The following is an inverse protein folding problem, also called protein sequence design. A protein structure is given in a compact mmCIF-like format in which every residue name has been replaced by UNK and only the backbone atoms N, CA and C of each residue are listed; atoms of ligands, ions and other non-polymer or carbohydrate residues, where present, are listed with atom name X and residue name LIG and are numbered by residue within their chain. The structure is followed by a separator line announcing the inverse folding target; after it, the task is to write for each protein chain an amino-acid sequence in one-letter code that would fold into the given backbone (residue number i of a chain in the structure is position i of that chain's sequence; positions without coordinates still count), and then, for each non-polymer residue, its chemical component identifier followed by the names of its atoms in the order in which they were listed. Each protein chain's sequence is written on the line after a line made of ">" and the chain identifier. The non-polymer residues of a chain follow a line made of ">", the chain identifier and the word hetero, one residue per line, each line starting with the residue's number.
data_IF_730130047442
#
_entry.id   IF_730130047442
#
_cell.length_a   1.000
_cell.length_b   1.000
_cell.length_c   1.000
_cell.angle_alpha   90.00
_cell.angle_beta   90.00
_cell.angle_gamma   90.00
#
_symmetry.space_group_name_H-M   'P 1'
#
loop_
_entity.id
_entity.type
_entity.pdbx_description
1 polymer ?
#
# COMPACT_ATOMS: atom_id res chain seq x y z
N UNK A 1 3.37 -5.13 12.19
CA UNK A 1 4.29 -6.33 12.19
C UNK A 1 5.35 -5.97 13.01
N UNK A 2 5.61 -7.23 13.47
CA UNK A 2 7.31 -7.89 14.24
C UNK A 2 7.79 -8.54 13.51
N UNK A 3 9.10 -8.56 13.21
CA UNK A 3 9.54 -9.64 12.47
C UNK A 3 10.90 -9.44 13.52
N UNK A 4 10.75 -10.97 14.35
CA UNK A 4 11.86 -11.41 15.20
C UNK A 4 13.02 -12.38 14.38
N UNK A 5 12.77 -13.03 13.32
CA UNK A 5 13.93 -13.16 12.34
C UNK A 5 13.19 -14.04 10.88
N UNK A 6 13.52 -14.18 10.76
CA UNK A 6 13.33 -15.31 8.76
C UNK A 6 11.96 -16.34 9.43
N UNK A 7 12.24 -16.95 10.44
CA UNK A 7 11.50 -17.86 10.65
C UNK A 7 10.10 -17.26 11.79
N UNK A 8 10.31 -16.37 12.29
CA UNK A 8 9.28 -15.64 13.08
C UNK A 8 8.97 -14.05 12.85
N UNK A 9 7.80 -14.32 11.83
CA UNK A 9 7.55 -12.59 11.34
C UNK A 9 5.76 -13.12 11.74
N UNK A 10 5.58 -12.02 12.44
CA UNK A 10 4.26 -11.99 13.37
C UNK A 10 3.29 -10.52 12.85
N UNK A 11 2.49 -11.10 12.25
CA UNK A 11 1.27 -10.09 11.70
C UNK A 11 -0.04 -9.66 13.07
N UNK A 12 -0.39 -8.24 12.64
CA UNK A 12 -1.75 -8.06 13.85
C UNK A 12 -2.43 -7.09 12.45
N UNK A 13 -4.31 -7.80 12.59
CA UNK A 13 -4.77 -6.89 11.91
C UNK A 13 -5.70 -6.09 13.35
N UNK A 14 -6.76 -5.24 12.35
CA UNK A 14 -7.93 -4.44 13.76
C UNK A 14 -9.00 -4.95 12.45
N UNK A 15 -10.03 -5.37 13.81
CA UNK A 15 -11.11 -6.06 13.00
C UNK A 15 -12.32 -4.72 13.51
N UNK A 16 -12.95 -4.35 11.93
CA UNK A 16 -14.11 -3.52 12.23
C UNK A 16 -15.68 -4.63 11.95
N UNK A 17 -16.39 -4.35 13.00
CA UNK A 17 -17.66 -5.36 12.24
C UNK A 17 -18.89 -4.38 11.78
N UNK A 18 -18.01 -3.11 11.16
CA UNK A 18 -18.79 -2.41 10.16
C UNK A 18 -17.90 -1.66 9.11
N UNK A 19 -16.80 -2.70 9.07
CA UNK A 19 -15.65 -2.10 7.62
C UNK A 19 -14.82 -3.33 7.50
N UNK A 20 -15.32 -4.39 7.24
CA UNK A 20 -14.75 -5.71 7.01
C UNK A 20 -13.26 -5.59 5.74
N UNK A 21 -13.86 -4.70 4.77
CA UNK A 21 -12.66 -4.17 3.77
C UNK A 21 -11.01 -3.80 4.49
N UNK A 22 -11.14 -2.60 5.59
CA UNK A 22 -10.29 -2.27 6.15
C UNK A 22 -9.50 -3.73 7.06
N UNK A 23 -10.42 -4.10 7.69
CA UNK A 23 -9.78 -5.22 8.09
C UNK A 23 -9.02 -6.37 7.29
N UNK A 24 -8.89 -6.46 6.07
CA UNK A 24 -8.69 -7.71 5.45
C UNK A 24 -7.93 -7.11 4.40
N UNK A 25 -7.73 -5.86 4.07
CA UNK A 25 -6.78 -5.33 3.35
C UNK A 25 -5.73 -5.18 4.15
N UNK A 26 -5.92 -4.73 5.13
CA UNK A 26 -4.78 -4.46 6.36
C UNK A 26 -3.98 -5.98 6.70
N UNK A 27 -4.84 -7.00 6.87
CA UNK A 27 -4.45 -8.32 7.05
C UNK A 27 -3.60 -8.53 5.56
N UNK A 28 -3.91 -8.23 4.37
CA UNK A 28 -2.84 -8.41 2.91
C UNK A 28 -1.91 -7.66 3.07
N UNK A 29 -1.83 -6.44 3.88
CA UNK A 29 -0.82 -5.38 3.98
C UNK A 29 0.19 -5.84 4.65
N UNK A 30 -0.31 -6.25 6.15
CA UNK A 30 1.08 -6.65 6.98
C UNK A 30 1.48 -8.42 6.42
N UNK A 31 0.62 -9.08 5.80
CA UNK A 31 1.22 -10.27 5.33
C UNK A 31 2.11 -9.69 4.32
N UNK A 32 2.16 -8.86 3.22
CA UNK A 32 3.56 -8.32 2.51
C UNK A 32 4.50 -7.79 3.52
N UNK A 33 4.39 -7.10 4.45
CA UNK A 33 5.46 -7.07 5.26
C UNK A 33 6.37 -8.42 5.72
N UNK A 34 5.30 -9.11 6.30
CA UNK A 34 5.77 -10.35 6.70
C UNK A 34 6.58 -11.36 5.90
N UNK A 35 5.82 -11.40 4.53
CA UNK A 35 6.28 -12.56 3.49
C UNK A 35 7.71 -11.89 3.03
N UNK A 36 8.15 -10.44 2.84
CA UNK A 36 9.01 -10.02 2.59
C UNK A 36 10.21 -10.57 4.32
N UNK A 37 10.07 -10.32 4.80
CA UNK A 37 10.82 -10.43 6.52
C UNK A 37 11.26 -12.07 6.38
N UNK A 38 9.88 -12.98 5.75
CA UNK A 38 10.59 -14.02 5.78
C UNK A 38 11.34 -14.54 5.05
N UNK A 39 11.50 -14.26 3.78
CA UNK A 39 12.11 -14.70 2.38
C UNK A 39 13.46 -13.51 2.00
N UNK A 40 13.76 -12.80 3.15
CA UNK A 40 15.26 -12.65 3.06
C UNK A 40 16.39 -13.72 2.80
N UNK A 41 17.48 -13.74 2.13
CA UNK A 41 18.07 -14.90 1.84
C UNK A 41 18.45 -15.12 3.15
N UNK A 42 18.62 -16.72 3.21
CA UNK A 42 19.16 -17.32 4.35
C UNK A 42 20.99 -17.08 4.55
N UNK A 43 21.68 -16.95 3.62
CA UNK A 43 22.95 -16.31 3.98
C UNK A 43 23.31 -15.05 4.84
N UNK A 44 22.07 -14.20 4.93
CA UNK A 44 22.09 -12.91 5.64
C UNK A 44 21.46 -13.09 6.89
N UNK A 45 21.33 -14.14 7.45
CA UNK A 45 20.65 -14.60 9.11
C UNK A 45 22.25 -13.94 9.40
N UNK A 46 21.34 -13.19 10.89
CA UNK A 46 22.75 -12.61 12.02
C UNK A 46 23.76 -11.85 11.02
N UNK A 47 23.42 -11.00 10.15
CA UNK A 47 23.94 -10.25 9.49
C UNK A 47 23.24 -8.76 9.90
N UNK A 48 23.85 -7.39 9.37
CA UNK A 48 22.97 -6.47 9.45
C UNK A 48 22.18 -6.11 7.92
N UNK A 49 22.51 -7.21 7.20
CA UNK A 49 21.48 -7.34 6.12
C UNK A 49 20.17 -7.82 6.01
N UNK A 50 20.17 -8.35 7.32
CA UNK A 50 18.68 -9.13 7.22
C UNK A 50 17.60 -8.76 8.06
N UNK A 51 17.40 -7.60 6.79
CA UNK A 51 16.08 -6.80 7.06
C UNK A 51 15.77 -6.20 6.17
N UNK A 52 14.59 -5.46 5.74
CA UNK A 52 14.64 -4.22 4.73
C UNK A 52 15.43 -3.38 4.84
N UNK A 53 15.76 -2.92 3.58
CA UNK A 53 16.15 -2.34 2.62
C UNK A 53 16.45 -0.95 2.93
N UNK A 54 15.25 -0.39 2.81
CA UNK A 54 14.58 0.79 2.96
C UNK A 54 12.95 1.14 3.16
N UNK A 55 12.38 1.59 4.28
CA UNK A 55 10.92 1.87 4.22
C UNK A 55 10.29 2.04 2.79
N UNK A 56 10.45 2.88 2.27
CA UNK A 56 9.76 2.92 0.59
C UNK A 56 9.71 1.32 0.42
N UNK A 57 10.70 0.29 0.20
CA UNK A 57 10.66 -0.92 -0.51
C UNK A 57 10.11 -2.04 0.06
N UNK A 58 10.38 -1.73 1.39
CA UNK A 58 9.46 -2.30 2.77
C UNK A 58 7.91 -2.08 2.47
N UNK A 59 7.57 -0.91 2.52
CA UNK A 59 6.00 -0.69 2.17
C UNK A 59 5.57 -1.44 0.52
N UNK A 60 6.32 -1.12 -0.32
CA UNK A 60 6.01 -1.45 -1.69
C UNK A 60 5.47 -2.79 -1.25
N UNK A 61 5.64 -3.90 -0.80
CA UNK A 61 5.77 -5.29 -0.35
C UNK A 61 4.56 -5.62 0.27
N UNK A 62 4.20 -4.45 1.09
CA UNK A 62 2.80 -4.32 1.75
C UNK A 62 1.52 -3.93 0.86
N UNK A 63 2.02 -2.62 0.07
CA UNK A 63 1.07 -2.25 -0.86
C UNK A 63 1.00 -3.10 -1.93
N UNK A 64 1.80 -4.04 -2.31
CA UNK A 64 1.84 -5.08 -3.33
C UNK A 64 0.85 -5.77 -3.02
N UNK A 65 0.65 -6.36 -2.31
CA UNK A 65 -0.42 -7.53 -1.14
C UNK A 65 -2.24 -7.12 -1.51
N UNK A 66 -1.73 -5.67 -0.66
CA UNK A 66 -2.96 -4.75 -0.40
C UNK A 66 -3.69 -4.29 -1.79
N UNK A 67 -2.85 -3.38 -2.63
CA UNK A 67 -2.94 -2.51 -3.20
C UNK A 67 -3.50 -3.22 -4.99
N UNK A 68 -2.10 -4.00 -5.07
CA UNK A 68 -2.00 -4.55 -6.41
C UNK A 68 -2.71 -5.61 -7.06
N UNK A 69 -2.35 -6.89 -5.51
CA UNK A 69 -3.40 -7.76 -5.52
C UNK A 69 -4.63 -7.87 -4.85
N UNK A 70 -5.04 -7.32 -3.77
CA UNK A 70 -5.73 -7.28 -2.68
C UNK A 70 -7.16 -6.51 -3.39
N UNK A 71 -6.88 -5.60 -4.64
CA UNK A 71 -7.96 -4.47 -5.18
C UNK A 71 -7.90 -4.93 -6.75
N UNK A 72 -7.14 -6.21 -7.28
CA UNK A 72 -6.99 -6.56 -8.75
C UNK A 72 -8.72 -6.94 -8.60
N UNK A 73 -9.39 -7.18 -9.82
CA UNK A 73 -10.84 -7.59 -10.42
C UNK A 73 -10.39 -8.83 -10.65
N UNK A 74 -9.19 -9.78 -11.16
CA UNK A 74 -9.21 -10.59 -11.20
C UNK A 74 -8.53 -11.41 -9.94
N UNK A 75 -8.08 -11.10 -8.82
CA UNK A 75 -7.65 -11.67 -7.57
C UNK A 75 -9.54 -11.68 -7.11
N UNK A 76 -10.53 -10.91 -7.52
CA UNK A 76 -11.68 -10.70 -6.80
C UNK A 76 -12.78 -11.83 -7.75
N UNK A 77 -12.17 -11.90 -8.71
CA UNK A 77 -13.12 -12.52 -9.57
C UNK A 77 -13.03 -14.24 -8.99
N UNK A 78 -11.76 -14.69 -8.35
CA UNK A 78 -11.71 -16.00 -7.85
C UNK A 78 -12.12 -15.90 -6.15
N UNK A 79 -11.57 -14.77 -5.51
CA UNK A 79 -11.99 -14.93 -4.16
C UNK A 79 -13.16 -14.55 -3.59
N UNK A 80 -14.12 -13.91 -4.78
CA UNK A 80 -15.60 -13.33 -4.57
C UNK A 80 -16.51 -14.34 -3.46
N UNK A 81 -16.32 -15.85 -4.52
CA UNK A 81 -17.21 -16.81 -4.14
C UNK A 81 -16.84 -17.63 -2.97
N UNK A 82 -15.52 -17.58 -2.64
CA UNK A 82 -14.84 -17.99 -1.29
C UNK A 82 -15.56 -16.89 -0.08
N UNK A 83 -15.36 -15.58 -0.43
CA UNK A 83 -16.27 -14.33 0.62
C UNK A 83 -17.63 -14.96 0.88
N UNK A 84 -18.60 -14.89 -0.01
CA UNK A 84 -20.11 -15.14 -0.03
C UNK A 84 -19.90 -16.61 0.78
N UNK A 85 -19.30 -17.82 0.45
CA UNK A 85 -19.82 -18.72 1.39
C UNK A 85 -19.11 -18.66 3.43
N UNK A 86 -18.30 -17.48 3.14
CA UNK A 86 -17.69 -17.54 4.37
C UNK A 86 -18.92 -16.56 5.43
N UNK A 87 -19.59 -15.45 4.62
CA UNK A 87 -20.10 -14.35 5.55
C UNK A 87 -22.41 -15.02 5.69
N UNK A 88 -22.17 -15.87 5.87
CA UNK A 88 -23.61 -16.73 5.82
C UNK A 88 -24.69 -16.30 5.45
N UNK A 89 -25.09 -15.69 3.57
CA UNK A 89 -25.75 -15.56 3.19
C UNK A 89 -25.95 -13.87 3.31
N UNK A 90 -24.99 -13.22 3.83
CA UNK A 90 -25.13 -11.82 4.06
C UNK A 90 -24.82 -10.89 2.72
N UNK A 91 -24.44 -12.11 1.82
CA UNK A 91 -23.73 -11.42 0.08
C UNK A 91 -24.77 -11.83 -0.75
N UNK A 92 -25.70 -12.75 -0.76
CA UNK A 92 -26.51 -13.78 -1.74
C UNK A 92 -27.06 -13.23 -2.79
N UNK A 93 -27.68 -11.83 -2.42
CA UNK A 93 -28.16 -10.56 -3.39
C UNK A 93 -27.39 -9.31 -3.88
N UNK A 94 -25.74 -9.50 -3.53
CA UNK A 94 -24.73 -9.18 -4.16
C UNK A 94 -24.23 -10.12 -5.19
N UNK A 95 -24.65 -9.34 -6.56
CA UNK A 95 -23.40 -10.11 -7.55
C UNK A 95 -22.30 -9.60 -7.81
N UNK A 96 -21.17 -10.22 -8.63
CA UNK A 96 -19.49 -9.84 -8.33
C UNK A 96 -19.23 -8.46 -8.66
N UNK A 97 -20.34 -8.11 -9.84
CA UNK A 97 -20.12 -6.64 -10.45
C UNK A 97 -20.97 -4.94 -9.45
N UNK A 98 -21.88 -5.43 -9.03
CA UNK A 98 -21.75 -4.58 -7.41
C UNK A 98 -20.86 -4.90 -6.46
N UNK A 99 -20.45 -5.95 -5.80
CA UNK A 99 -19.51 -5.98 -5.14
C UNK A 99 -18.43 -5.29 -5.57
N UNK A 100 -18.05 -5.48 -7.09
CA UNK A 100 -16.23 -5.11 -6.85
C UNK A 100 -16.43 -3.08 -7.16
N UNK A 101 -17.92 -2.82 -8.01
CA UNK A 101 -17.85 -1.62 -7.78
C UNK A 101 -17.81 -0.81 -6.67
N UNK A 102 -18.28 -1.42 -5.32
CA UNK A 102 -18.44 -1.12 -3.89
C UNK A 102 -17.18 -1.62 -3.51
N UNK A 103 -16.35 -2.33 -3.90
CA UNK A 103 -14.62 -2.71 -3.29
C UNK A 103 -13.84 -1.43 -3.77
N UNK A 104 -14.30 -0.56 -5.09
CA UNK A 104 -13.52 0.46 -5.46
C UNK A 104 -13.55 1.72 -5.36
N UNK A 105 -14.89 1.92 -4.50
CA UNK A 105 -15.04 3.41 -3.73
C UNK A 105 -14.17 3.73 -3.72
N UNK A 106 -13.72 5.46 -4.16
CA UNK A 106 -13.23 6.39 -3.84
C UNK A 106 -13.75 7.49 -3.08
N UNK A 107 -12.98 8.02 -2.49
CA UNK A 107 -14.08 9.25 -1.79
C UNK A 107 -13.00 9.97 -0.98
N UNK A 108 -12.47 11.22 -0.68
CA UNK A 108 -11.69 12.04 -0.01
C UNK A 108 -12.20 11.60 1.51
N UNK A 109 -11.27 11.45 2.09
CA UNK A 109 -11.66 11.33 3.60
C UNK A 109 -10.72 11.51 4.35
N UNK A 110 -10.52 11.99 6.05
CA UNK A 110 -9.98 12.43 6.79
C UNK A 110 -8.83 11.81 7.28
N UNK A 111 -9.00 10.52 7.29
CA UNK A 111 -8.27 9.67 7.81
C UNK A 111 -7.29 8.90 7.22
N UNK A 112 -6.14 8.90 7.29
CA UNK A 112 -5.31 8.18 6.06
C UNK A 112 -4.92 6.98 6.13
N UNK A 113 -4.97 6.24 7.07
CA UNK A 113 -4.94 4.73 6.63
C UNK A 113 -5.92 3.90 5.80
N UNK A 114 -7.37 5.16 6.12
CA UNK A 114 -8.56 4.65 5.39
C UNK A 114 -8.64 5.15 4.34
N UNK A 115 -7.80 5.87 3.68
CA UNK A 115 -8.04 6.27 2.10
C UNK A 115 -7.47 4.96 1.12
N UNK A 116 -8.52 5.80 0.04
CA UNK A 116 -8.44 4.65 -0.79
C UNK A 116 -7.05 5.10 -1.53
N UNK A 117 -6.75 4.03 -2.69
CA UNK A 117 -5.64 4.16 -3.52
C UNK A 117 -5.13 5.61 -4.05
N UNK A 118 -6.35 6.01 -4.84
CA UNK A 118 -5.76 7.23 -5.54
C UNK A 118 -6.31 8.82 -4.49
N UNK A 119 -6.83 8.63 -3.35
CA UNK A 119 -6.75 9.90 -2.19
C UNK A 119 -5.21 10.01 -1.41
N UNK A 120 -5.27 8.24 -1.37
CA UNK A 120 -3.64 8.10 -0.28
C UNK A 120 -2.46 9.27 -0.77
N UNK A 121 -2.22 9.04 -1.98
CA UNK A 121 -0.79 9.94 -1.81
C UNK A 121 -1.20 11.28 -1.60
N UNK A 122 -2.37 11.78 -1.60
CA UNK A 122 -2.51 13.46 -1.30
C UNK A 122 -2.80 13.08 0.39
N UNK A 123 -2.88 12.42 1.36
CA UNK A 123 -2.63 12.71 2.55
C UNK A 123 -0.65 12.44 2.96
N UNK A 124 -0.03 11.55 2.36
CA UNK A 124 1.23 11.97 2.45
C UNK A 124 1.68 13.28 1.53
N UNK A 125 1.65 14.08 0.92
CA UNK A 125 1.64 14.95 -0.01
C UNK A 125 1.33 16.05 0.81
N UNK A 126 0.43 16.32 1.61
CA UNK A 126 0.03 16.97 2.89
C UNK A 126 1.17 17.36 4.07
N UNK A 127 1.68 15.67 4.73
CA UNK A 127 2.09 15.53 5.39
C UNK A 127 3.71 16.35 4.82
N UNK A 128 4.25 15.82 3.71
CA UNK A 128 5.55 16.37 3.13
C UNK A 128 5.86 17.94 3.49
N UNK A 129 4.47 18.57 2.90
CA UNK A 129 4.79 19.61 2.74
C UNK A 129 4.82 20.73 3.92
N UNK A 130 4.04 19.99 4.99
CA UNK A 130 4.12 20.46 6.22
C UNK A 130 5.39 20.43 7.18
N UNK A 131 5.76 19.06 6.91
CA UNK A 131 7.12 18.65 7.27
C UNK A 131 8.66 19.77 6.58
N UNK A 132 8.63 20.00 5.68
CA UNK A 132 8.93 20.84 4.84
C UNK A 132 8.87 22.54 5.13
N UNK A 133 7.72 22.97 5.09
CA UNK A 133 7.31 24.30 6.45
C UNK A 133 8.15 24.41 7.91
N UNK A 134 8.31 22.97 8.52
CA UNK A 134 8.54 23.47 9.77
C UNK A 134 10.02 23.00 9.73
N UNK A 135 11.14 22.48 8.78
CA UNK A 135 12.52 22.15 8.64
C UNK A 135 12.76 23.85 7.62
N UNK A 136 12.35 23.92 6.82
CA UNK A 136 12.89 24.63 5.49
C UNK A 136 12.19 26.59 6.21
N UNK A 137 10.91 26.32 6.70
CA UNK A 137 10.49 27.53 6.74
C UNK A 137 10.73 28.45 8.04
N UNK A 138 10.49 27.89 9.06
CA UNK A 138 10.99 27.91 10.71
C UNK A 138 9.23 28.32 10.94
N UNK A 139 8.87 27.36 10.23
CA UNK A 139 7.13 27.56 10.91
C UNK A 139 6.72 26.99 12.18
N UNK A 140 5.72 27.98 12.99
CA UNK A 140 5.53 27.84 14.44
C UNK A 140 4.73 26.41 14.40
N UNK A 141 5.23 25.95 15.42
CA UNK A 141 4.40 25.11 15.97
C UNK A 141 2.71 25.00 16.59
N UNK A 142 2.47 25.94 16.90
CA UNK A 142 1.34 26.52 17.50
C UNK A 142 0.19 27.00 16.38
N UNK A 143 1.10 26.87 15.33
CA UNK A 143 0.26 26.90 13.94
C UNK A 143 -0.44 25.99 13.20
N UNK A 144 0.75 24.65 13.31
CA UNK A 144 0.62 23.42 12.65
C UNK A 144 -1.15 22.96 12.51
N UNK A 145 -1.79 23.15 13.60
CA UNK A 145 -3.17 22.84 13.33
C UNK A 145 -3.74 23.51 12.22
N UNK A 146 -3.68 24.58 12.11
CA UNK A 146 -4.51 25.64 10.93
C UNK A 146 -3.54 25.15 9.63
N UNK A 147 -2.74 25.12 9.42
CA UNK A 147 -1.47 24.99 7.86
C UNK A 147 -2.39 23.04 8.01
N UNK A 148 -2.27 22.26 8.78
CA UNK A 148 -3.19 21.06 8.76
C UNK A 148 -4.39 20.92 7.66
N UNK A 149 -5.39 21.79 8.66
CA UNK A 149 -6.72 21.98 7.96
C UNK A 149 -6.67 23.20 6.57
N UNK A 150 -5.94 23.79 6.52
CA UNK A 150 -6.20 24.43 5.49
C UNK A 150 -5.81 23.37 4.12
N UNK A 151 -4.61 22.64 4.52
CA UNK A 151 -3.86 21.92 3.42
C UNK A 151 -4.59 20.68 3.38
N UNK A 152 -5.77 19.85 4.05
CA UNK A 152 -6.99 19.33 3.75
C UNK A 152 -7.72 19.73 2.89
N UNK A 153 -8.26 21.05 3.43
CA UNK A 153 -8.78 21.64 2.15
C UNK A 153 -8.44 21.89 1.16
N UNK A 154 -7.39 22.38 0.77
CA UNK A 154 -7.01 22.27 -0.57
C UNK A 154 -6.67 21.20 -1.41
N UNK A 155 -6.50 19.99 -1.05
CA UNK A 155 -5.78 18.57 -1.70
C UNK A 155 -7.20 17.93 -1.21
N UNK A 156 -7.74 17.88 -0.62
CA UNK A 156 -9.07 16.68 -0.11
C UNK A 156 -10.67 17.40 -0.12
N UNK A 157 -10.34 18.62 -0.29
CA UNK A 157 -12.02 19.15 -0.47
C UNK A 157 -12.49 19.27 1.10
N UNK A 158 -12.05 18.70 1.83
CA UNK A 158 -12.76 18.33 3.34
C UNK A 158 -11.61 19.06 4.51
N UNK A 159 -12.99 19.28 5.55
CA UNK A 159 -11.17 19.70 6.88
C UNK A 159 -12.03 18.86 7.79
N UNK A 160 -10.46 18.27 8.72
CA UNK A 160 -11.40 17.95 9.82
C UNK A 160 -11.85 18.79 11.05
N UNK A 161 -13.20 18.29 12.03
CA UNK A 161 -13.76 19.26 12.91
C UNK A 161 -13.07 19.56 14.24
N UNK A 162 -11.78 18.31 14.47
CA UNK A 162 -10.59 18.00 15.78
C UNK A 162 -9.56 17.88 15.53
N UNK A 163 -8.54 17.62 16.45
CA UNK A 163 -7.59 18.21 15.83
C UNK A 163 -7.13 16.18 16.05
N UNK A 164 -8.10 15.82 16.77
CA UNK A 164 -8.16 13.91 16.96
C UNK A 164 -8.54 13.48 15.58
N UNK A 165 -9.02 14.27 14.81
CA UNK A 165 -9.38 13.58 13.29
C UNK A 165 -8.22 13.96 12.01
N UNK A 166 -8.00 15.37 12.84
CA UNK A 166 -6.65 16.22 11.97
C UNK A 166 -5.35 15.70 12.16
N UNK A 167 -4.32 16.90 13.03
CA UNK A 167 -3.26 16.80 12.71
C UNK A 167 -2.75 15.69 13.88
N UNK A 168 -3.53 15.22 14.42
CA UNK A 168 -3.08 13.89 16.05
C UNK A 168 -3.34 13.33 15.52
N UNK A 169 -3.94 12.56 14.38
CA UNK A 169 -4.17 11.15 13.41
C UNK A 169 -3.40 10.31 13.55
N UNK A 170 -2.16 10.44 13.15
CA UNK A 170 -0.98 9.88 13.19
C UNK A 170 0.38 9.86 14.38
N UNK A 171 1.27 8.76 14.27
CA UNK A 171 1.87 8.25 15.65
C UNK A 171 3.51 9.34 15.22
N UNK A 172 3.40 9.28 14.01
CA UNK A 172 4.78 9.47 13.31
C UNK A 172 5.61 10.50 14.10
N UNK A 173 4.98 11.94 14.14
CA UNK A 173 5.79 12.74 14.28
C UNK A 173 5.54 12.92 15.99
N UNK A 174 5.11 12.40 16.71
CA UNK A 174 5.19 12.07 18.46
C UNK A 174 6.33 11.36 18.50
N UNK A 175 6.36 9.81 17.38
CA UNK A 175 7.87 9.11 17.66
C UNK A 175 8.50 9.93 17.05
N UNK A 176 9.08 11.32 16.43
CA UNK A 176 10.19 11.54 16.08
C UNK A 176 10.25 11.26 14.59
N UNK A 177 9.37 10.21 13.77
CA UNK A 177 9.51 9.87 12.46
C UNK A 177 9.44 11.01 11.57
N UNK A 178 9.90 12.36 11.17
CA UNK A 178 9.96 12.64 9.86
C UNK A 178 10.83 12.91 9.07
N UNK A 179 10.11 12.79 7.93
CA UNK A 179 10.61 12.47 6.46
C UNK A 179 10.27 10.58 5.77
N UNK A 180 9.41 10.96 7.11
CA UNK A 180 8.93 8.83 6.66
C UNK A 180 7.53 9.01 5.75
N UNK A 181 7.00 10.15 5.74
CA UNK A 181 5.78 9.55 5.35
C UNK A 181 5.56 9.83 3.52
N UNK A 182 7.01 9.86 3.20
CA UNK A 182 7.31 9.61 1.54
C UNK A 182 7.12 8.03 1.43
N UNK A 183 8.46 7.69 2.32
CA UNK A 183 8.22 6.43 1.73
C UNK A 183 7.12 5.37 1.51
N UNK A 184 5.52 6.23 2.23
CA UNK A 184 4.17 5.37 1.44
C UNK A 184 3.94 5.34 -0.11
N UNK A 185 4.30 6.70 -0.09
CA UNK A 185 3.69 7.82 -1.57
C UNK A 185 5.06 6.31 -2.54
N UNK A 186 6.14 6.25 -2.38
CA UNK A 186 7.18 5.90 -2.70
C UNK A 186 6.90 4.10 -3.21
N UNK A 187 6.39 3.63 -2.15
CA UNK A 187 6.11 2.19 -1.74
C UNK A 187 5.23 1.50 -2.60
N UNK A 188 4.23 2.85 -3.16
CA UNK A 188 2.82 2.91 -4.07
C UNK A 188 3.75 2.28 -5.49
N UNK A 189 4.33 3.38 -5.72
CA UNK A 189 5.05 3.51 -7.15
C UNK A 189 6.05 2.61 -7.37
N UNK A 190 7.00 1.71 -6.20
CA UNK A 190 7.48 0.70 -6.16
C UNK A 190 6.96 -0.42 -6.53
N UNK A 191 5.51 -0.70 -6.02
CA UNK A 191 4.96 -1.74 -5.72
C UNK A 191 4.43 -1.89 -7.70
N UNK A 192 3.49 -0.45 -7.88
CA UNK A 192 3.29 -0.32 -8.99
C UNK A 192 4.48 -1.17 -10.58
N UNK A 193 5.62 -0.26 -10.45
CA UNK A 193 6.72 -1.35 -11.02
C UNK A 193 7.00 -2.32 -11.24
N UNK A 194 7.23 -2.64 -10.33
CA UNK A 194 7.33 -4.65 -9.86
C UNK A 194 6.19 -4.94 -10.55
N UNK A 195 5.23 -4.55 -10.41
CA UNK A 195 4.09 -5.44 -10.91
C UNK A 195 4.15 -5.52 -12.06
N UNK A 196 4.46 -4.01 -12.95
CA UNK A 196 4.57 -3.93 -14.85
C UNK A 196 5.44 -4.84 -15.42
N UNK A 197 6.50 -4.77 -14.34
CA UNK A 197 7.74 -5.67 -15.00
C UNK A 197 7.32 -7.30 -14.78
N UNK A 198 6.60 -7.67 -13.73
CA UNK A 198 6.29 -9.21 -13.75
C UNK A 198 5.39 -9.89 -15.25
N UNK A 199 4.92 -8.77 -15.85
CA UNK A 199 4.14 -8.93 -17.69
C UNK A 199 5.11 -9.37 -18.17
N UNK A 200 6.10 -9.47 -17.68
CA UNK A 200 7.02 -10.26 -18.83
C UNK A 200 7.49 -11.33 -18.99
N UNK A 201 7.22 -11.83 -17.10
CA UNK A 201 7.33 -13.20 -17.63
C UNK A 201 6.11 -14.34 -17.60
N UNK A 202 5.26 -13.85 -16.94
CA UNK A 202 3.85 -14.57 -16.78
C UNK A 202 2.68 -13.37 -17.18
N UNK A 203 1.45 -13.64 -17.75
CA UNK A 203 -0.07 -13.17 -17.81
C UNK A 203 -0.46 -12.88 -15.97
N UNK A 204 -0.24 -12.02 -15.32
CA UNK A 204 -0.66 -11.35 -13.49
C UNK A 204 -1.88 -12.09 -13.63
N UNK A 205 -2.50 -11.30 -14.23
CA UNK A 205 -4.29 -11.37 -14.25
C UNK A 205 -4.85 -12.88 -14.45
N UNK A 206 -4.14 -13.52 -14.78
CA UNK A 206 -4.75 -15.06 -15.35
C UNK A 206 -4.45 -16.04 -14.13
N UNK A 207 -3.21 -15.85 -13.34
CA UNK A 207 -3.08 -16.22 -12.43
C UNK A 207 -3.65 -15.94 -10.68
N UNK A 208 -3.96 -14.81 -11.07
CA UNK A 208 -5.27 -14.03 -10.02
C UNK A 208 -6.28 -14.41 -10.27
N UNK A 209 -6.81 -14.78 -11.40
CA UNK A 209 -8.19 -15.37 -11.33
C UNK A 209 -8.16 -17.26 -11.17
N UNK A 210 -7.69 -17.79 -11.49
CA UNK A 210 -7.12 -19.33 -11.18
C UNK A 210 -6.40 -19.12 -9.75
N UNK A 211 -6.50 -18.28 -8.97
CA UNK A 211 -6.15 -18.16 -7.54
C UNK A 211 -4.74 -18.57 -7.20
N UNK A 212 -3.73 -18.63 -8.24
CA UNK A 212 -2.03 -19.18 -8.52
C UNK A 212 -1.52 -18.35 -8.07
N UNK A 213 -1.58 -17.66 -6.65
CA UNK A 213 -0.43 -16.27 -6.10
C UNK A 213 1.20 -16.86 -6.25
N UNK A 214 1.53 -17.87 -6.31
CA UNK A 214 2.68 -18.97 -5.86
C UNK A 214 3.91 -18.00 -6.68
N UNK A 215 3.78 -17.93 -8.49
CA UNK A 215 4.65 -17.39 -9.08
C UNK A 215 4.92 -15.83 -9.09
N UNK A 216 4.07 -15.18 -8.10
CA UNK A 216 3.63 -13.79 -8.33
C UNK A 216 4.61 -13.68 -7.13
N UNK A 217 5.12 -14.60 -5.77
CA UNK A 217 5.71 -14.44 -4.67
C UNK A 217 7.07 -15.04 -4.73
N UNK A 218 6.83 -15.94 -5.82
CA UNK A 218 8.67 -16.25 -6.46
C UNK A 218 9.48 -15.31 -6.90
N UNK A 219 8.81 -14.59 -8.00
CA UNK A 219 9.22 -13.82 -8.36
C UNK A 219 9.63 -12.80 -7.47
N UNK A 220 9.07 -12.05 -6.55
CA UNK A 220 9.09 -10.92 -5.34
C UNK A 220 10.34 -11.42 -4.92
N UNK A 221 10.93 -12.70 -4.33
CA UNK A 221 11.69 -13.73 -3.38
C UNK A 221 12.84 -13.36 -4.59
N UNK A 222 12.81 -13.51 -5.34
CA UNK A 222 14.03 -13.45 -6.40
C UNK A 222 14.47 -12.09 -6.77
N UNK A 223 13.36 -11.20 -7.47
CA UNK A 223 13.97 -10.14 -7.69
C UNK A 223 13.98 -8.98 -6.69
N UNK A 224 13.54 -9.34 -5.20
CA UNK A 224 13.32 -8.10 -4.12
C UNK A 224 13.76 -8.54 -3.18
N UNK A 225 13.05 -10.12 -2.55
CA UNK A 225 13.35 -10.11 -1.15
C UNK A 225 14.50 -10.95 -0.76
N UNK A 226 15.12 -11.52 -1.84
CA UNK A 226 16.56 -12.64 -1.28
C UNK A 226 17.88 -11.30 -0.86
N UNK A 227 18.01 -9.85 -1.13
CA UNK A 227 18.23 -9.01 -1.05
C UNK A 227 18.77 -8.45 0.30
N UNK A 228 17.61 -8.77 0.92
CA UNK A 228 17.69 -8.14 1.86
C UNK A 228 18.09 -6.21 2.20
N UNK A 229 19.02 -5.89 3.09
CA UNK A 229 19.49 -4.85 2.97
C UNK A 229 20.68 -5.01 2.46
N UNK A 230 21.16 -5.77 1.16
CA UNK A 230 22.36 -5.95 0.90
C UNK A 230 22.42 -4.78 -0.21
N UNK A 231 21.76 -4.50 -0.91
CA UNK A 231 21.52 -3.19 -2.10
C UNK A 231 20.95 -1.97 -1.48
N UNK A 232 21.19 -0.97 -2.85
CA UNK A 232 20.38 0.39 -2.14
C UNK A 232 18.67 -0.01 -3.26
N UNK A 233 17.89 0.49 -2.57
CA UNK A 233 16.47 0.76 -3.70
C UNK A 233 16.69 0.75 -4.63
N UNK A 234 17.45 1.64 -5.60
CA UNK A 234 17.82 2.04 -6.94
C UNK A 234 18.49 1.10 -7.38
N UNK A 235 19.46 -0.20 -6.95
CA UNK A 235 19.96 -1.20 -7.40
C UNK A 235 18.67 -2.28 -7.61
N UNK A 236 17.94 -2.23 -6.61
CA UNK A 236 16.96 -3.53 -6.35
C UNK A 236 15.86 -3.17 -7.38
N UNK A 237 15.36 -2.11 -7.75
CA UNK A 237 14.54 -1.81 -8.39
C UNK A 237 14.97 -1.88 -10.44
N UNK A 238 16.28 -1.11 -10.87
CA UNK A 238 16.93 -1.41 -11.96
C UNK A 238 16.82 -3.13 -12.42
N UNK A 239 17.60 -3.86 -11.11
CA UNK A 239 18.00 -4.81 -11.03
C UNK A 239 16.57 -5.63 -11.42
N UNK A 240 15.16 -5.39 -11.23
CA UNK A 240 14.11 -6.19 -10.67
C UNK A 240 13.65 -5.71 -12.72
N UNK A 241 13.17 -4.52 -12.43
CA UNK A 241 12.69 -3.82 -13.63
C UNK A 241 13.50 -3.29 -15.03
N UNK A 242 14.84 -2.97 -14.64
CA UNK A 242 15.60 -2.68 -16.47
C UNK A 242 15.68 -0.83 -16.54
N UNK A 243 15.23 -0.79 -15.49
CA UNK A 243 15.39 0.85 -15.19
C UNK A 243 14.64 1.61 -13.94
N UNK A 244 15.03 3.09 -13.88
CA UNK A 244 14.96 4.00 -12.55
C UNK A 244 13.22 4.29 -12.34
N UNK A 245 13.02 4.65 -11.10
CA UNK A 245 11.50 4.98 -10.59
C UNK A 245 10.82 5.36 -11.70
N UNK A 246 9.66 4.98 -12.21
CA UNK A 246 9.06 5.58 -12.93
C UNK A 246 7.66 5.89 -12.66
N UNK A 247 6.75 6.70 -12.40
CA UNK A 247 5.66 7.03 -11.75
C UNK A 247 4.39 6.52 -12.90
N UNK A 248 4.93 6.43 -13.89
CA UNK A 248 3.74 6.38 -15.06
C UNK A 248 3.01 4.94 -14.71
N UNK A 249 3.54 3.92 -14.37
CA UNK A 249 3.21 2.38 -14.19
C UNK A 249 1.89 2.86 -13.09
N UNK A 250 1.82 3.46 -12.13
CA UNK A 250 1.30 3.51 -11.15
C UNK A 250 -0.20 4.39 -11.26
N UNK A 251 0.33 5.34 -12.63
CA UNK A 251 -0.91 6.39 -12.60
C UNK A 251 -1.58 5.56 -13.93
N UNK A 252 -1.27 4.99 -14.88
CA UNK A 252 -1.58 4.18 -16.17
C UNK A 252 -2.49 2.75 -15.13
N UNK A 253 -2.47 2.09 -13.98
CA UNK A 253 -2.56 1.30 -13.75
C UNK A 253 -3.86 1.67 -13.03
N UNK A 254 -3.54 2.87 -12.06
CA UNK A 254 -5.12 3.23 -11.34
C UNK A 254 -5.77 3.70 -12.26
N UNK A 255 -5.99 4.85 -13.57
CA UNK A 255 -6.31 5.23 -14.05
C UNK A 255 -7.21 4.41 -15.03
N UNK A 256 -6.80 3.01 -15.89
CA UNK A 256 -7.26 1.73 -15.83
C UNK A 256 -8.17 1.05 -15.04
N UNK A 257 -7.88 0.86 -13.85
CA UNK A 257 -8.83 0.10 -12.74
C UNK A 257 -9.94 0.84 -12.32
N UNK A 258 -10.09 2.40 -12.46
CA UNK A 258 -10.85 3.52 -12.05
C UNK A 258 -11.64 3.80 -12.92
N UNK A 259 -11.27 3.70 -14.15
CA UNK A 259 -11.88 3.69 -15.76
C UNK A 259 -12.86 2.62 -15.79
N UNK A 260 -12.38 1.45 -15.42
CA UNK A 260 -13.21 0.13 -15.38
C UNK A 260 -14.59 0.47 -14.17
N UNK A 261 -13.94 0.68 -13.33
CA UNK A 261 -14.85 1.08 -12.34
C UNK A 261 -16.29 1.97 -12.22
N UNK A 262 -15.66 3.03 -12.69
CA UNK A 262 -16.24 4.82 -12.57
C UNK A 262 -17.21 4.88 -14.30
N UNK A 263 -16.93 3.81 -14.87
CA UNK A 263 -17.47 3.87 -16.70
C UNK A 263 -17.06 5.40 -17.36
N UNK A 264 -15.63 5.69 -16.78
CA UNK A 264 -15.42 6.96 -17.80
C UNK A 264 -13.71 6.72 -18.65
N UNK A 265 -13.92 7.24 -19.56
CA UNK A 265 -12.64 7.30 -21.13
C UNK A 265 -10.94 7.56 -20.38
N UNK A 266 -10.21 5.96 -20.48
CA UNK A 266 -8.93 6.23 -19.75
C UNK A 266 -8.06 7.49 -20.31
#
# INVERSE_FOLDING_TARGET
>A
MQDLNRDDARITTRWSATDFQMAVLGIYHEAGHGLFAQNVAAKWDYTPFNKGIAMSIHESQSLFNEVMIGRSKDFWSHEYPILQKAVDGRLDDVDFARFFKGWMITKPTLIRTEADPITYPLHIIIRYEIEKAIFNDDYNVDDLESLWNSKYEEYLGIRPDTAVNGILQDIHWASGDFGYFPSYALGHLYAAQFYHAMHNDFNVEALLAEGDIKPIFEWRREHVWQYGASKTPAEVLEAATGEALNPQYWLDLQRARYADVYDFEA
#
